data_IF_063326257797
#
_entry.id   IF_063326257797
#
_cell.length_a   1.000
_cell.length_b   1.000
_cell.length_c   1.000
_cell.angle_alpha   90.00
_cell.angle_beta   90.00
_cell.angle_gamma   90.00
#
_symmetry.space_group_name_H-M   'P 1'
#
loop_
_entity.id
_entity.type
_entity.pdbx_description
1 polymer ?
#
# COMPACT_ATOMS: atom_id res chain seq x y z
N UNK A 1 -11.79 -3.74 12.77
CA UNK A 1 -10.89 -2.98 11.83
C UNK A 1 -9.70 -3.55 11.64
N UNK A 2 -8.97 -3.43 10.67
CA UNK A 2 -7.66 -3.59 10.60
C UNK A 2 -6.82 -2.17 10.72
N UNK A 3 -5.82 -2.35 11.71
CA UNK A 3 -5.43 -0.86 11.42
C UNK A 3 -3.59 -1.22 11.93
N UNK A 4 -2.71 -2.28 10.84
CA UNK A 4 -1.50 -2.40 11.13
C UNK A 4 -1.35 -1.51 10.29
N UNK A 5 -1.33 -0.85 9.16
CA UNK A 5 -1.12 -0.19 8.06
C UNK A 5 -0.82 1.76 9.16
N UNK A 6 -2.69 1.82 9.63
CA UNK A 6 -2.39 2.79 10.60
C UNK A 6 -1.11 3.16 11.28
N UNK A 7 -1.43 1.91 12.17
CA UNK A 7 0.13 1.98 12.96
C UNK A 7 1.52 2.29 12.29
N UNK A 8 1.53 1.86 11.47
CA UNK A 8 2.48 2.70 10.12
C UNK A 8 2.95 3.52 10.10
N UNK A 9 1.89 4.49 9.91
CA UNK A 9 2.03 6.02 9.65
C UNK A 9 2.28 6.51 10.73
N UNK A 10 1.39 5.79 12.25
CA UNK A 10 1.90 7.16 13.47
C UNK A 10 3.14 6.60 13.78
N UNK A 11 4.07 5.48 13.39
CA UNK A 11 5.36 5.37 13.97
C UNK A 11 6.12 5.88 13.12
N UNK A 12 6.02 6.37 11.93
CA UNK A 12 7.11 7.26 11.20
C UNK A 12 6.61 8.56 11.01
N UNK A 13 5.69 8.82 11.55
CA UNK A 13 4.92 10.70 11.20
C UNK A 13 6.20 11.73 11.70
N UNK A 14 6.80 11.27 12.36
CA UNK A 14 8.10 12.40 12.85
C UNK A 14 9.22 11.97 12.37
N UNK A 15 9.25 10.75 11.46
CA UNK A 15 10.40 10.31 11.10
C UNK A 15 11.14 10.83 9.76
N UNK A 16 12.02 10.95 9.68
CA UNK A 16 13.25 11.88 8.55
C UNK A 16 14.40 10.92 8.23
N UNK A 17 13.82 10.54 6.48
CA UNK A 17 14.99 10.40 5.53
C UNK A 17 15.48 10.95 5.14
N UNK A 18 17.01 11.28 5.94
CA UNK A 18 17.82 12.13 5.85
C UNK A 18 18.72 11.88 4.75
N UNK A 19 18.56 10.70 4.22
CA UNK A 19 19.37 10.29 2.58
C UNK A 19 18.52 10.32 2.20
N UNK A 20 18.80 11.18 0.48
CA UNK A 20 18.15 11.06 -0.85
C UNK A 20 18.46 9.43 -1.24
N UNK A 21 18.98 8.70 -0.92
CA UNK A 21 19.12 7.34 -1.31
C UNK A 21 18.33 6.06 -0.58
N UNK A 22 17.46 5.49 -1.57
CA UNK A 22 16.52 4.55 -0.97
C UNK A 22 16.87 3.44 -0.59
N UNK A 23 18.22 2.86 -0.38
CA UNK A 23 19.02 1.61 -0.10
C UNK A 23 19.38 2.29 1.47
N UNK A 24 19.20 3.42 2.23
CA UNK A 24 19.29 3.74 3.84
C UNK A 24 18.55 2.75 4.16
N UNK A 25 19.15 1.85 5.42
CA UNK A 25 18.24 1.38 6.50
C UNK A 25 17.10 1.78 7.45
N UNK A 26 16.70 3.26 6.91
CA UNK A 26 15.70 3.86 7.52
C UNK A 26 14.36 3.37 6.44
N UNK A 27 14.52 3.66 4.96
CA UNK A 27 13.71 3.53 3.93
C UNK A 27 13.23 1.60 3.98
N UNK A 28 14.50 1.05 4.52
CA UNK A 28 14.17 -0.53 4.39
C UNK A 28 13.50 -1.05 5.22
N UNK A 29 13.69 -0.30 6.72
CA UNK A 29 13.20 -0.55 7.66
C UNK A 29 11.54 -0.37 7.07
N UNK A 30 11.25 0.24 7.16
CA UNK A 30 9.76 1.34 7.01
C UNK A 30 8.80 0.20 6.07
N UNK A 31 9.99 -0.17 4.87
CA UNK A 31 9.59 -0.89 3.69
C UNK A 31 8.93 -2.00 4.15
N UNK A 32 9.46 -3.06 5.07
CA UNK A 32 9.50 -4.03 5.35
C UNK A 32 8.57 -3.78 6.68
N UNK A 33 8.13 -3.05 7.48
CA UNK A 33 7.02 -3.05 8.18
C UNK A 33 5.95 -2.60 7.46
N UNK A 34 5.63 -1.80 6.56
CA UNK A 34 4.89 -1.83 5.45
C UNK A 34 4.22 -2.74 4.96
N UNK A 35 4.80 -3.55 4.55
CA UNK A 35 4.71 -4.79 3.87
C UNK A 35 4.06 -6.08 5.12
N UNK A 36 4.75 -6.01 5.83
CA UNK A 36 4.45 -6.79 6.85
C UNK A 36 2.63 -6.43 7.72
N UNK A 37 2.30 -5.23 7.76
CA UNK A 37 1.26 -4.30 7.77
C UNK A 37 0.45 -4.76 7.09
N UNK A 38 0.53 -4.24 5.55
CA UNK A 38 -0.15 -4.28 4.15
C UNK A 38 -0.51 -5.96 4.24
N UNK A 39 -0.03 -6.84 4.78
CA UNK A 39 -0.36 -8.33 4.47
C UNK A 39 -1.10 -8.76 5.61
N UNK A 40 -0.61 -8.31 7.04
CA UNK A 40 -1.78 -8.36 8.04
C UNK A 40 -2.99 -8.40 7.67
N UNK A 41 -3.33 -7.00 7.39
CA UNK A 41 -4.30 -6.04 6.87
C UNK A 41 -5.04 -6.92 6.11
N UNK A 42 -4.42 -7.08 5.02
CA UNK A 42 -5.35 -7.92 3.75
C UNK A 42 -5.85 -9.22 4.00
N UNK A 43 -5.18 -10.00 4.86
CA UNK A 43 -5.54 -11.32 5.20
C UNK A 43 -7.17 -11.12 6.11
N UNK A 44 -6.27 -10.31 7.04
CA UNK A 44 -8.06 -10.12 7.89
C UNK A 44 -9.15 -9.15 7.35
N UNK A 45 -8.86 -8.70 5.85
CA UNK A 45 -9.83 -8.62 4.52
C UNK A 45 -10.47 -9.60 4.22
N UNK A 46 -9.55 -10.73 4.30
CA UNK A 46 -10.13 -11.63 3.31
C UNK A 46 -9.50 -11.31 2.13
N UNK A 47 -8.17 -11.05 2.10
CA UNK A 47 -7.72 -10.65 0.64
C UNK A 47 -5.89 -10.92 0.84
N UNK A 48 -5.34 -11.61 -0.51
CA UNK A 48 -3.82 -12.12 -0.61
C UNK A 48 -2.99 -11.05 -0.84
N UNK A 49 -1.95 -10.90 -0.18
CA UNK A 49 -1.19 -10.32 -0.70
C UNK A 49 -0.11 -11.14 -1.90
N UNK A 50 -0.16 -10.59 -2.95
CA UNK A 50 0.55 -11.59 -3.95
C UNK A 50 1.88 -11.24 -4.19
N UNK A 51 2.04 -9.80 -4.28
CA UNK A 51 3.35 -9.17 -4.72
C UNK A 51 3.69 -7.94 -4.22
N UNK A 52 4.88 -7.21 -3.57
CA UNK A 52 5.13 -6.42 -3.04
C UNK A 52 6.51 -5.90 -3.57
N UNK A 53 6.67 -4.65 -3.90
CA UNK A 53 7.55 -3.99 -4.98
C UNK A 53 8.14 -2.98 -4.21
N UNK A 54 9.35 -2.67 -3.67
CA UNK A 54 10.13 -1.34 -3.03
C UNK A 54 11.04 -0.59 -4.37
N UNK A 55 10.60 0.78 -4.36
CA UNK A 55 11.71 1.20 -5.33
C UNK A 55 11.84 2.35 -4.19
N UNK A 56 12.44 3.50 -5.28
CA UNK A 56 13.21 5.04 -4.86
C UNK A 56 12.20 5.64 -4.01
N UNK A 57 11.87 5.21 -2.64
CA UNK A 57 11.06 5.72 -1.68
C UNK A 57 9.58 5.40 -2.05
N UNK A 58 9.48 4.76 -2.92
CA UNK A 58 7.95 4.25 -3.38
C UNK A 58 7.27 2.83 -2.65
N UNK A 59 6.46 2.44 -2.38
CA UNK A 59 6.26 0.92 -2.58
C UNK A 59 5.05 0.86 -2.91
N UNK A 60 4.83 -0.69 -3.55
CA UNK A 60 3.63 -0.54 -4.60
C UNK A 60 2.93 -2.44 -4.10
N UNK A 61 1.84 -2.62 -4.33
CA UNK A 61 1.84 -3.88 -4.32
C UNK A 61 0.60 -4.37 -4.67
N UNK A 62 0.28 -5.56 -5.05
CA UNK A 62 -1.02 -6.83 -5.97
C UNK A 62 -1.33 -7.23 -4.63
N UNK A 63 -2.92 -7.18 -4.74
CA UNK A 63 -3.51 -8.35 -3.66
C UNK A 63 -4.18 -9.16 -4.67
N UNK A 64 -4.73 -10.02 -4.24
CA UNK A 64 -6.07 -10.59 -4.85
C UNK A 64 -7.21 -11.01 -3.99
N UNK A 65 -8.29 -11.07 -4.64
CA UNK A 65 -9.61 -11.42 -3.97
C UNK A 65 -9.85 -12.98 -3.95
N UNK A 66 -9.68 -13.75 -3.78
CA UNK A 66 -9.76 -14.94 -3.92
C UNK A 66 -11.19 -15.64 -4.26
N UNK A 67 -12.23 -14.54 -3.58
CA UNK A 67 -13.76 -14.94 -3.90
C UNK A 67 -13.97 -14.69 -5.13
N UNK A 68 -13.01 -13.47 -5.77
CA UNK A 68 -14.24 -13.15 -7.14
C UNK A 68 -12.66 -13.27 -7.95
N UNK A 69 -11.31 -13.41 -7.47
CA UNK A 69 -10.32 -13.95 -8.90
C UNK A 69 -9.54 -12.53 -9.10
N UNK A 70 -10.46 -11.45 -8.48
CA UNK A 70 -9.66 -10.41 -9.44
C UNK A 70 -8.60 -9.54 -8.65
N UNK A 71 -7.45 -9.25 -9.33
CA UNK A 71 -6.38 -8.31 -8.65
C UNK A 71 -6.73 -6.99 -8.31
N UNK A 72 -5.81 -6.41 -7.71
CA UNK A 72 -5.85 -5.08 -7.14
C UNK A 72 -4.56 -4.52 -7.45
N UNK A 73 -4.11 -3.15 -7.80
CA UNK A 73 -2.71 -2.57 -7.75
C UNK A 73 -2.80 -1.56 -6.52
N UNK A 74 -2.01 -1.58 -5.87
CA UNK A 74 -1.67 -0.63 -4.49
C UNK A 74 -0.50 0.39 -4.55
N UNK A 75 -0.31 1.33 -4.48
CA UNK A 75 0.91 2.50 -5.13
C UNK A 75 0.84 3.70 -4.48
N UNK A 76 1.75 3.41 -3.25
CA UNK A 76 2.15 4.87 -1.99
C UNK A 76 3.50 5.78 -2.92
N UNK A 77 3.75 6.69 -3.93
CA UNK A 77 4.31 7.21 -4.60
C UNK A 77 5.73 7.61 -4.08
N UNK A 78 5.64 8.32 -2.83
CA UNK A 78 6.88 8.95 -2.35
C UNK A 78 6.56 9.40 -0.79
N UNK A 79 6.88 7.86 0.15
CA UNK A 79 6.63 8.41 1.76
C UNK A 79 7.40 9.24 2.33
N UNK A 80 8.50 9.68 1.71
CA UNK A 80 9.26 10.64 2.05
C UNK A 80 8.53 12.42 2.54
N UNK A 81 7.59 12.18 1.27
CA UNK A 81 7.28 13.50 1.15
C UNK A 81 5.75 13.44 2.67
N UNK A 82 5.15 12.59 2.37
CA UNK A 82 3.60 12.23 3.20
C UNK A 82 4.56 12.34 4.81
N UNK A 83 5.66 11.50 5.03
CA UNK A 83 6.32 11.22 6.69
C UNK A 83 6.87 13.08 7.11
N UNK A 84 7.81 12.94 6.05
CA UNK A 84 8.46 14.12 6.38
C UNK A 84 7.78 15.21 6.89
N UNK A 85 6.93 15.72 6.22
CA UNK A 85 5.85 16.83 6.22
C UNK A 85 4.89 16.93 6.98
N UNK A 86 4.91 15.22 7.83
CA UNK A 86 3.48 14.88 8.55
C UNK A 86 2.09 15.04 8.52
N UNK A 87 2.11 14.65 7.05
CA UNK A 87 0.98 14.76 6.24
C UNK A 87 0.66 13.10 6.74
N UNK A 88 -1.03 12.76 6.20
CA UNK A 88 -1.29 11.68 6.22
C UNK A 88 -1.11 11.44 4.61
N UNK A 89 -1.09 9.61 4.88
CA UNK A 89 -0.71 9.06 4.02
C UNK A 89 -2.15 9.00 3.28
N UNK A 90 -2.62 9.96 2.31
CA UNK A 90 -3.83 10.18 1.41
C UNK A 90 -3.86 10.02 0.36
N UNK A 91 -2.91 10.28 0.02
CA UNK A 91 -2.64 9.93 -1.63
C UNK A 91 -2.28 8.27 -2.12
N UNK A 92 -2.74 7.74 -2.36
CA UNK A 92 -2.40 6.01 -1.99
C UNK A 92 -3.12 5.76 -3.31
N UNK A 93 -2.53 5.29 -4.40
CA UNK A 93 -3.51 5.05 -5.50
C UNK A 93 -3.51 3.59 -5.46
N UNK A 94 -5.16 3.21 -6.04
CA UNK A 94 -5.65 1.86 -6.17
C UNK A 94 -6.45 1.77 -7.32
N UNK A 95 -6.53 0.92 -7.71
CA UNK A 95 -7.22 0.10 -9.09
C UNK A 95 -6.99 -1.52 -9.35
N UNK A 96 -7.73 -1.50 -10.05
CA UNK A 96 -8.15 -2.80 -10.31
C UNK A 96 -6.92 -3.83 -11.16
N UNK A 97 -6.43 -4.84 -11.56
CA UNK A 97 -5.57 -5.38 -12.12
C UNK A 97 -5.98 -6.74 -12.72
N UNK A 98 -5.61 -7.13 -14.20
CA UNK A 98 -5.53 -8.05 -14.55
C UNK A 98 -4.89 -9.28 -13.87
N UNK A 99 -3.50 -8.99 -13.61
CA UNK A 99 -2.98 -10.05 -12.94
C UNK A 99 -1.98 -9.01 -11.71
N UNK A 100 -0.78 -9.73 -11.14
CA UNK A 100 0.39 -9.53 -10.93
C UNK A 100 1.22 -8.51 -11.11
N UNK A 101 1.16 -8.63 -12.47
CA UNK A 101 2.00 -8.07 -13.24
C UNK A 101 1.47 -6.49 -14.48
N UNK A 102 0.01 -6.67 -13.85
CA UNK A 102 -0.78 -5.68 -15.04
C UNK A 102 -0.73 -4.46 -14.63
N UNK A 103 0.52 -3.33 -15.48
CA UNK A 103 0.48 -2.07 -14.83
C UNK A 103 -0.26 -1.04 -15.40
N UNK A 104 -1.14 -1.39 -16.43
CA UNK A 104 -1.74 -0.73 -17.16
C UNK A 104 -3.37 -0.73 -16.93
N UNK A 105 -3.88 -1.95 -15.90
CA UNK A 105 -5.24 -1.72 -15.69
C UNK A 105 -5.88 -1.04 -15.16
N UNK A 106 -7.20 -0.90 -15.17
CA UNK A 106 -8.25 -0.35 -14.39
C UNK A 106 -8.44 1.19 -13.83
N UNK A 107 -8.93 2.06 -13.53
CA UNK A 107 -9.36 2.86 -13.10
C UNK A 107 -9.12 3.30 -11.91
N UNK A 108 -7.76 4.93 -11.72
CA UNK A 108 -7.04 5.19 -10.89
C UNK A 108 -7.86 5.88 -9.96
N UNK A 109 -7.58 5.20 -8.68
CA UNK A 109 -8.64 5.54 -7.42
C UNK A 109 -7.87 6.03 -6.54
N UNK A 110 -8.21 7.06 -5.41
CA UNK A 110 -7.02 7.17 -4.20
C UNK A 110 -7.89 7.65 -2.94
N UNK A 111 -7.16 7.11 -2.12
CA UNK A 111 -7.21 6.97 -0.63
C UNK A 111 -6.41 7.10 0.47
N UNK A 112 -6.96 7.28 1.53
CA UNK A 112 -6.29 7.55 2.81
C UNK A 112 -5.68 6.26 3.29
N UNK A 113 -4.80 6.00 4.12
CA UNK A 113 -4.27 4.49 4.60
C UNK A 113 -5.44 4.11 5.26
N UNK A 114 -6.02 4.63 6.79
CA UNK A 114 -6.91 3.80 7.18
C UNK A 114 -8.01 3.47 6.06
N UNK A 115 -8.33 4.17 5.17
CA UNK A 115 -9.44 3.14 4.34
C UNK A 115 -8.61 2.05 3.26
N UNK A 116 -7.53 2.22 3.48
CA UNK A 116 -6.99 1.62 1.99
C UNK A 116 -7.31 0.30 1.68
N UNK A 117 -7.69 -0.83 3.02
CA UNK A 117 -7.64 -2.70 2.54
C UNK A 117 -9.42 -2.71 2.58
N UNK A 118 -9.99 -1.27 3.31
CA UNK A 118 -11.05 -1.44 2.94
C UNK A 118 -11.98 -1.13 1.17
N UNK A 119 -11.54 -0.19 0.77
CA UNK A 119 -11.36 0.69 -0.38
C UNK A 119 -11.14 -0.62 -1.37
N UNK A 120 -9.96 -1.40 -1.25
CA UNK A 120 -9.81 -2.25 -2.17
C UNK A 120 -10.74 -3.37 -2.09
N UNK A 121 -10.61 -4.00 -0.80
CA UNK A 121 -11.95 -4.92 -0.92
C UNK A 121 -13.19 -5.02 -1.70
N UNK A 122 -14.20 -3.51 -1.19
CA UNK A 122 -14.96 -3.27 -1.95
C UNK A 122 -14.79 -3.51 -3.56
N UNK A 123 -13.55 -2.90 -3.55
CA UNK A 123 -13.22 -2.94 -5.52
C UNK A 123 -13.10 -4.01 -5.67
N UNK A 124 -12.41 -4.77 -5.39
CA UNK A 124 -12.66 -6.66 -5.63
C UNK A 124 -13.75 -7.48 -5.56
N UNK A 125 -14.36 -6.52 -4.76
CA UNK A 125 -16.11 -7.60 -4.60
C UNK A 125 -16.55 -7.64 -5.92
N UNK A 126 -16.43 -6.38 -6.18
CA UNK A 126 -17.41 -5.52 -7.60
C UNK A 126 -16.76 -6.39 -8.90
N UNK A 127 -15.66 -7.52 -8.79
CA UNK A 127 -15.72 -8.00 -10.08
C UNK A 127 -14.78 -7.18 -11.21
N UNK A 128 -14.88 -5.86 -11.22
CA UNK A 128 -14.50 -4.93 -12.19
C UNK A 128 -13.36 -4.57 -12.20
#
# INVERSE_FOLDING_TARGET
MANALNKIYKDYIDFHFESSCSTTPEFALFARKFKAALKKDAETAGLKLVKFTRGHFYVSAYVLNPLTNQHAYISVSDVRWMLCGKRPLDDILYRTAKDENDCHGGHNNFTDLPNLIERVRILTERGV
#
